data_IF_174099150522
#
_entry.id   IF_174099150522
#
_cell.length_a   1.000
_cell.length_b   1.000
_cell.length_c   1.000
_cell.angle_alpha   90.00
_cell.angle_beta   90.00
_cell.angle_gamma   90.00
#
_symmetry.space_group_name_H-M   'P 1'
#
loop_
_entity.id
_entity.type
_entity.pdbx_description
1 polymer ?
#
# COMPACT_ATOMS: atom_id res chain seq x y z
N UNK A 1 46.07 -47.91 2.98
CA UNK A 1 44.25 -47.60 2.40
C UNK A 1 43.62 -46.68 2.95
N UNK A 2 43.89 -46.04 4.09
CA UNK A 2 43.77 -44.31 4.74
C UNK A 2 43.40 -43.28 3.45
N UNK A 3 44.57 -42.91 2.75
CA UNK A 3 44.84 -41.90 2.00
C UNK A 3 42.92 -41.84 1.16
N UNK A 4 42.68 -42.71 0.65
CA UNK A 4 41.05 -42.87 -0.15
C UNK A 4 40.01 -42.54 0.77
N UNK A 5 40.07 -42.76 2.16
CA UNK A 5 38.62 -42.48 2.55
C UNK A 5 38.29 -41.09 3.08
N UNK A 6 39.92 -40.39 3.50
CA UNK A 6 40.14 -38.75 4.07
C UNK A 6 39.14 -38.29 2.78
N UNK A 7 40.07 -38.38 1.80
CA UNK A 7 39.34 -37.32 0.77
C UNK A 7 37.86 -37.55 0.45
N UNK A 8 37.30 -38.80 0.44
CA UNK A 8 35.80 -38.96 0.70
C UNK A 8 35.09 -37.70 1.39
N UNK A 9 35.60 -37.78 2.58
CA UNK A 9 34.86 -37.23 3.74
C UNK A 9 35.15 -35.84 3.90
N UNK A 10 36.10 -34.98 3.32
CA UNK A 10 36.33 -33.79 2.74
C UNK A 10 35.31 -33.05 1.97
N UNK A 11 35.09 -34.54 0.90
CA UNK A 11 34.49 -33.96 -0.79
C UNK A 11 32.75 -34.08 -0.18
N UNK A 12 32.08 -34.77 0.78
CA UNK A 12 30.95 -35.12 1.88
C UNK A 12 30.98 -33.78 2.90
N UNK A 13 31.68 -33.15 3.63
CA UNK A 13 31.73 -31.83 4.00
C UNK A 13 31.64 -31.01 2.93
N UNK A 14 32.36 -30.58 2.23
CA UNK A 14 32.38 -29.57 1.07
C UNK A 14 30.92 -29.25 0.34
N UNK A 15 30.59 -30.51 0.02
CA UNK A 15 29.41 -30.58 -0.68
C UNK A 15 28.36 -30.21 0.29
N UNK A 16 27.86 -30.67 1.79
CA UNK A 16 26.85 -30.27 2.77
C UNK A 16 27.04 -28.94 2.81
N UNK A 17 28.16 -27.79 3.49
CA UNK A 17 28.56 -26.72 3.03
C UNK A 17 28.01 -25.84 2.26
N UNK A 18 28.54 -26.04 0.98
CA UNK A 18 27.90 -25.62 -0.21
C UNK A 18 25.96 -25.68 -0.03
N UNK A 19 25.89 -26.80 0.18
CA UNK A 19 24.04 -26.87 0.07
C UNK A 19 23.59 -25.99 1.69
N UNK A 20 23.92 -25.69 2.32
CA UNK A 20 23.87 -25.00 3.38
C UNK A 20 23.91 -23.33 3.06
N UNK A 21 25.06 -23.17 2.34
CA UNK A 21 25.46 -21.67 2.12
C UNK A 21 24.28 -21.32 1.09
N UNK A 22 23.99 -22.92 0.39
CA UNK A 22 22.41 -22.59 -1.18
C UNK A 22 21.21 -22.18 -0.39
N UNK A 23 21.28 -22.77 1.02
CA UNK A 23 20.04 -22.68 1.48
C UNK A 23 19.94 -21.27 2.45
N UNK A 24 21.02 -20.91 2.91
CA UNK A 24 21.13 -19.36 3.69
C UNK A 24 20.69 -18.35 2.92
N UNK A 25 21.30 -18.36 1.47
CA UNK A 25 21.19 -17.38 0.70
C UNK A 25 19.77 -17.78 0.09
N UNK A 26 18.91 -18.34 -0.30
CA UNK A 26 17.29 -18.58 -0.46
C UNK A 26 16.61 -17.97 0.67
N UNK A 27 16.86 -18.23 1.63
CA UNK A 27 16.08 -17.72 3.24
C UNK A 27 16.52 -16.05 3.16
N UNK A 28 17.44 -15.51 2.70
CA UNK A 28 17.63 -14.25 2.84
C UNK A 28 17.02 -13.42 1.80
N UNK A 29 17.26 -14.08 0.80
CA UNK A 29 16.49 -13.76 -0.23
C UNK A 29 14.88 -13.65 -0.59
N UNK A 30 14.38 -14.83 0.60
CA UNK A 30 12.74 -15.08 0.89
C UNK A 30 12.40 -13.53 1.67
N UNK A 31 12.93 -13.54 2.54
CA UNK A 31 13.32 -12.16 3.73
C UNK A 31 13.06 -10.94 2.90
N UNK A 32 13.81 -11.16 2.17
CA UNK A 32 14.14 -9.35 1.38
C UNK A 32 12.51 -8.72 0.40
N UNK A 33 12.86 -10.55 -0.22
CA UNK A 33 11.17 -10.29 -1.06
C UNK A 33 9.93 -10.00 -0.18
N UNK A 34 9.59 -10.70 0.64
CA UNK A 34 8.92 -10.66 1.46
C UNK A 34 8.72 -8.97 2.18
N UNK A 35 9.39 -8.56 2.62
CA UNK A 35 9.72 -7.38 3.14
C UNK A 35 9.06 -5.68 1.96
N UNK A 36 10.06 -5.75 0.79
CA UNK A 36 10.03 -4.98 -0.72
C UNK A 36 8.92 -5.13 -1.03
N UNK A 37 8.08 -6.22 -1.41
CA UNK A 37 7.03 -6.75 -2.63
C UNK A 37 5.56 -6.02 -1.50
N UNK A 38 5.66 -6.19 -0.29
CA UNK A 38 4.11 -5.81 0.42
C UNK A 38 4.17 -4.19 0.41
N UNK A 39 5.28 -3.74 0.66
CA UNK A 39 5.58 -1.97 1.22
C UNK A 39 4.82 -1.24 -0.02
N UNK A 40 5.46 -1.85 -1.43
CA UNK A 40 5.32 -0.75 -2.47
C UNK A 40 3.76 -1.01 -2.91
N UNK A 41 2.72 -2.13 -2.38
CA UNK A 41 1.45 -2.22 -3.06
C UNK A 41 0.93 -1.27 -1.69
N UNK A 42 1.22 -1.16 -0.81
CA UNK A 42 0.65 -0.73 0.50
C UNK A 42 1.23 1.27 0.77
N UNK A 43 2.23 1.45 0.41
CA UNK A 43 2.51 2.99 0.16
C UNK A 43 1.59 3.58 -0.78
N UNK A 44 0.24 2.74 -1.64
CA UNK A 44 -0.11 3.12 -2.87
C UNK A 44 -1.43 3.63 -2.11
N UNK A 45 -2.03 2.40 -1.04
CA UNK A 45 -3.00 2.85 -0.13
C UNK A 45 -2.41 4.21 0.54
N UNK A 46 -1.69 4.41 1.19
CA UNK A 46 -1.70 5.52 2.02
C UNK A 46 -1.64 6.52 1.25
N UNK A 47 -0.58 6.54 0.09
CA UNK A 47 -0.63 7.93 -1.20
C UNK A 47 -2.05 8.42 -1.31
N UNK A 48 -3.22 7.51 -1.97
CA UNK A 48 -4.24 7.34 -1.93
C UNK A 48 -5.10 8.10 -0.65
N UNK A 49 -5.13 7.53 0.90
CA UNK A 49 -5.12 8.42 1.47
C UNK A 49 -4.56 9.66 1.79
N UNK A 50 -3.41 9.72 1.95
CA UNK A 50 -3.43 11.41 1.41
C UNK A 50 -3.57 12.15 1.18
N UNK A 51 -3.80 12.01 -0.70
CA UNK A 51 -4.32 12.82 -1.61
C UNK A 51 -5.72 12.88 -0.83
N UNK A 52 -6.95 11.77 -0.60
CA UNK A 52 -7.89 12.32 0.19
C UNK A 52 -8.16 13.15 1.45
N UNK A 53 -6.74 13.94 1.83
CA UNK A 53 -6.67 14.95 2.50
C UNK A 53 -6.34 16.04 1.67
N UNK A 54 -5.44 16.02 0.93
CA UNK A 54 -4.53 17.14 0.66
C UNK A 54 -5.20 17.63 -0.73
N UNK A 55 -6.44 16.84 -1.41
CA UNK A 55 -6.94 17.06 -2.52
C UNK A 55 -8.29 18.03 -2.34
N UNK A 56 -8.33 18.11 -0.82
CA UNK A 56 -9.53 19.02 -0.58
C UNK A 56 -9.52 20.05 0.18
N UNK A 57 -9.72 21.18 0.11
CA UNK A 57 -9.50 22.66 0.67
C UNK A 57 -10.49 22.55 1.60
N UNK A 58 -10.14 22.02 3.09
CA UNK A 58 -10.82 21.83 4.09
C UNK A 58 -11.06 23.31 4.22
N UNK A 59 -10.27 24.43 4.49
CA UNK A 59 -10.99 25.66 4.72
C UNK A 59 -12.37 26.02 4.10
N UNK A 60 -12.23 25.52 2.70
CA UNK A 60 -13.26 26.49 1.78
C UNK A 60 -14.56 25.46 2.18
N UNK A 61 -14.12 24.08 2.55
CA UNK A 61 -14.97 23.27 2.98
C UNK A 61 -15.69 23.75 4.36
N UNK A 62 -15.05 23.99 4.86
CA UNK A 62 -15.79 25.14 5.97
C UNK A 62 -16.20 26.19 6.39
N UNK A 63 -15.92 27.28 5.34
CA UNK A 63 -17.07 28.26 5.30
C UNK A 63 -18.12 28.05 3.74
N UNK A 64 -17.74 27.02 2.60
CA UNK A 64 -19.27 26.82 1.96
C UNK A 64 -19.96 26.39 2.81
N UNK A 65 -19.92 25.60 3.88
CA UNK A 65 -20.57 24.01 4.31
C UNK A 65 -21.29 25.05 5.47
N UNK A 66 -20.71 26.36 5.64
CA UNK A 66 -20.67 26.69 7.35
C UNK A 66 -20.83 25.72 8.68
N UNK A 67 -19.74 25.49 8.55
CA UNK A 67 -19.32 24.29 9.65
C UNK A 67 -18.69 25.11 11.20
N UNK A 68 -19.79 24.65 12.04
CA UNK A 68 -19.25 25.16 13.26
C UNK A 68 -17.71 25.10 13.85
N UNK A 69 -17.57 25.68 14.71
CA UNK A 69 -16.38 25.35 15.40
C UNK A 69 -15.90 24.19 15.53
N UNK A 70 -16.71 23.54 16.38
CA UNK A 70 -16.54 22.04 16.72
C UNK A 70 -16.30 21.53 15.66
N UNK A 71 -17.49 21.22 14.55
CA UNK A 71 -16.97 20.92 13.11
C UNK A 71 -16.03 20.67 12.46
N UNK A 72 -15.45 21.83 12.62
CA UNK A 72 -14.25 22.47 11.92
C UNK A 72 -12.90 21.71 12.67
N UNK A 73 -13.06 21.95 13.70
CA UNK A 73 -12.18 20.66 14.87
C UNK A 73 -12.29 19.38 14.42
N UNK A 74 -13.14 18.75 14.62
CA UNK A 74 -13.11 17.43 14.29
C UNK A 74 -12.64 17.13 13.09
N UNK A 75 -12.88 17.65 11.77
CA UNK A 75 -12.38 17.52 10.73
C UNK A 75 -11.09 17.56 10.46
N UNK A 76 -10.58 18.67 11.34
CA UNK A 76 -8.64 18.72 11.10
C UNK A 76 -8.19 17.40 12.23
N UNK A 77 -8.65 17.21 13.09
CA UNK A 77 -8.41 16.06 14.13
C UNK A 77 -8.25 14.97 13.15
N UNK A 78 -9.77 14.60 12.12
CA UNK A 78 -9.68 13.63 11.51
C UNK A 78 -8.70 13.29 10.28
N UNK A 79 -8.26 14.70 9.83
CA UNK A 79 -6.97 14.76 8.58
C UNK A 79 -5.90 14.41 9.22
N UNK A 80 -5.61 14.95 10.84
CA UNK A 80 -3.97 14.95 11.31
C UNK A 80 -4.14 13.39 11.76
N UNK A 81 -5.36 12.65 11.94
CA UNK A 81 -5.42 11.24 12.82
C UNK A 81 -4.04 10.41 12.27
N UNK A 82 -3.79 9.97 11.03
CA UNK A 82 -2.43 9.08 11.02
C UNK A 82 -1.72 10.33 9.79
N UNK A 83 -0.82 10.81 9.99
CA UNK A 83 0.22 11.86 9.65
C UNK A 83 1.47 11.30 8.97
N UNK A 84 1.58 10.08 9.58
CA UNK A 84 2.65 9.44 8.70
C UNK A 84 2.55 7.45 8.49
N UNK A 85 2.97 7.45 7.36
CA UNK A 85 2.67 5.75 6.77
C UNK A 85 2.99 4.70 7.79
N UNK A 86 3.37 4.81 8.92
CA UNK A 86 3.41 3.91 9.99
C UNK A 86 2.56 3.71 11.00
N UNK A 87 2.04 5.14 11.35
CA UNK A 87 0.25 5.23 11.87
C UNK A 87 -0.51 4.23 11.29
N UNK A 88 -0.31 4.92 10.03
CA UNK A 88 -1.94 4.38 8.83
C UNK A 88 -1.38 2.94 8.99
N UNK A 89 -0.53 2.28 8.87
CA UNK A 89 -0.29 1.00 8.62
C UNK A 89 -0.14 0.10 9.66
N UNK A 90 0.15 0.51 10.99
CA UNK A 90 -0.75 -0.22 11.98
C UNK A 90 -2.21 -0.36 12.20
N UNK A 91 -3.19 0.74 11.82
CA UNK A 91 -4.35 0.80 11.61
C UNK A 91 -5.08 -0.10 10.59
N UNK A 92 -4.22 -0.30 9.81
CA UNK A 92 -5.21 -0.71 8.42
C UNK A 92 -4.08 -1.70 7.77
N UNK A 93 -3.17 -2.07 8.28
CA UNK A 93 -2.42 -3.48 7.39
C UNK A 93 -3.04 -4.71 7.23
N UNK A 94 -3.99 -4.96 8.47
CA UNK A 94 -4.73 -5.88 7.88
C UNK A 94 -5.80 -6.09 6.50
N UNK A 95 -6.35 -4.95 6.71
CA UNK A 95 -7.37 -4.42 5.49
C UNK A 95 -7.58 -2.84 5.04
N UNK A 96 -6.00 -2.94 4.33
CA UNK A 96 -6.26 -1.71 3.77
C UNK A 96 -6.98 -1.34 2.72
N UNK A 97 -7.99 -1.70 2.62
CA UNK A 97 -9.22 -1.12 1.94
C UNK A 97 -10.10 -0.70 2.31
N UNK A 98 -10.06 -0.52 4.05
CA UNK A 98 -11.07 0.12 5.34
C UNK A 98 -11.19 1.65 5.33
N UNK A 99 -10.22 2.17 5.09
CA UNK A 99 -9.67 3.55 5.63
C UNK A 99 -10.52 4.33 4.80
N UNK A 100 -11.00 3.91 3.58
CA UNK A 100 -12.23 5.18 2.81
C UNK A 100 -13.57 5.05 3.57
N UNK A 101 -14.07 3.78 3.74
CA UNK A 101 -15.20 3.33 4.59
C UNK A 101 -15.14 4.32 5.88
N UNK A 102 -14.03 4.12 6.72
CA UNK A 102 -13.73 4.39 8.18
C UNK A 102 -13.60 6.20 7.87
N UNK A 103 -12.84 6.63 7.26
CA UNK A 103 -12.71 8.35 6.66
C UNK A 103 -13.94 8.88 5.94
N UNK A 104 -14.74 8.13 5.17
CA UNK A 104 -15.92 9.00 4.44
C UNK A 104 -17.42 8.76 5.89
N UNK A 105 -17.12 7.86 6.28
CA UNK A 105 -18.00 7.62 7.69
C UNK A 105 -17.86 8.46 8.38
N UNK A 106 -16.81 8.76 9.30
CA UNK A 106 -16.28 9.54 10.17
C UNK A 106 -16.50 11.47 9.61
N UNK A 107 -16.20 11.45 8.78
CA UNK A 107 -16.88 13.02 7.54
C UNK A 107 -18.50 13.36 7.55
N UNK A 108 -19.29 12.24 7.16
CA UNK A 108 -20.70 12.43 7.22
C UNK A 108 -20.80 12.14 8.58
N UNK A 109 -20.45 11.61 9.84
CA UNK A 109 -20.95 11.86 10.59
C UNK A 109 -20.21 13.37 11.32
N UNK A 110 -19.61 13.71 11.19
CA UNK A 110 -18.90 15.38 11.40
C UNK A 110 -20.11 15.97 10.41
N UNK A 111 -19.71 16.28 9.40
CA UNK A 111 -20.63 17.18 9.02
C UNK A 111 -22.33 17.15 8.73
N UNK A 112 -22.82 15.86 9.33
CA UNK A 112 -24.29 15.31 9.21
C UNK A 112 -24.44 15.09 7.66
N UNK A 113 -25.92 14.41 7.31
CA UNK A 113 -26.42 14.14 6.00
C UNK A 113 -26.22 15.36 5.03
N UNK A 114 -26.98 16.61 5.15
CA UNK A 114 -27.43 17.16 4.50
C UNK A 114 -25.59 17.91 3.59
N UNK A 115 -25.27 18.73 4.64
CA UNK A 115 -23.90 19.05 4.40
C UNK A 115 -22.68 18.08 3.44
N UNK A 116 -22.50 16.50 4.33
CA UNK A 116 -22.38 15.64 3.39
C UNK A 116 -22.29 15.76 2.01
N UNK A 117 -23.62 15.66 1.70
CA UNK A 117 -24.39 15.31 0.51
C UNK A 117 -23.78 16.70 -0.46
N UNK A 118 -23.72 18.19 0.15
CA UNK A 118 -23.50 18.82 -0.53
C UNK A 118 -21.55 19.03 -1.02
N UNK A 119 -21.32 18.73 0.29
CA UNK A 119 -19.67 17.90 -0.27
C UNK A 119 -19.59 17.47 -1.16
N UNK A 120 -19.91 15.76 -1.11
CA UNK A 120 -19.75 15.10 -2.14
C UNK A 120 -19.99 15.88 -3.54
N UNK A 121 -20.84 16.74 -4.03
CA UNK A 121 -21.33 17.35 -4.82
C UNK A 121 -20.31 18.21 -5.30
N UNK A 122 -19.42 19.05 -4.63
CA UNK A 122 -18.69 19.88 -4.47
C UNK A 122 -17.37 19.70 -5.45
N UNK A 123 -16.80 18.59 -4.30
CA UNK A 123 -15.55 18.08 -4.61
C UNK A 123 -15.41 16.78 -4.52
N UNK A 124 -16.60 15.95 -5.19
CA UNK A 124 -16.26 14.70 -5.99
C UNK A 124 -16.97 14.56 -7.33
N UNK A 125 -18.11 15.84 -7.85
CA UNK A 125 -18.74 16.11 -8.56
C UNK A 125 -20.08 15.09 -8.17
N UNK A 126 -20.63 14.94 -7.04
CA UNK A 126 -21.73 13.69 -6.90
C UNK A 126 -20.89 12.27 -6.56
N UNK A 127 -19.86 12.28 -6.90
CA UNK A 127 -19.35 10.69 -6.78
C UNK A 127 -19.11 10.11 -5.56
N UNK A 128 -19.65 9.07 -5.24
CA UNK A 128 -18.99 8.65 -3.89
C UNK A 128 -17.51 8.14 -3.62
N UNK A 129 -17.19 9.20 -2.35
CA UNK A 129 -15.63 9.16 -2.80
C UNK A 129 -14.94 8.40 -2.38
N UNK A 130 -15.84 6.98 -1.92
CA UNK A 130 -15.57 5.49 -2.12
C UNK A 130 -15.00 5.23 -2.84
N UNK A 131 -15.85 5.32 -3.83
CA UNK A 131 -15.77 4.30 -4.99
C UNK A 131 -14.53 5.46 -6.32
N UNK A 132 -14.44 6.82 -6.22
CA UNK A 132 -13.23 7.17 -6.86
C UNK A 132 -11.96 6.70 -6.01
N UNK A 133 -12.06 6.50 -4.91
CA UNK A 133 -10.48 5.65 -4.80
C UNK A 133 -10.48 4.59 -4.89
N UNK A 134 -11.73 3.78 -5.03
CA UNK A 134 -11.74 2.13 -5.17
C UNK A 134 -11.41 2.07 -6.81
N UNK A 135 -11.62 3.00 -7.86
CA UNK A 135 -11.46 2.75 -8.99
C UNK A 135 -9.52 2.47 -9.24
N UNK A 136 -9.09 3.33 -7.81
CA UNK A 136 -7.39 3.53 -8.17
C UNK A 136 -6.80 1.61 -8.25
N UNK A 137 -7.71 1.38 -7.47
CA UNK A 137 -7.25 -0.72 -7.15
C UNK A 137 -7.25 -1.47 -8.05
N UNK A 138 -8.53 -0.97 -9.29
CA UNK A 138 -8.74 -1.52 -10.73
C UNK A 138 -6.96 -1.18 -11.45
N UNK A 139 -6.56 0.27 -11.58
CA UNK A 139 -5.89 0.73 -12.42
C UNK A 139 -4.17 0.31 -11.85
N UNK A 140 -4.14 0.35 -10.56
CA UNK A 140 -3.17 -0.57 -10.02
C UNK A 140 -2.67 -1.82 -10.51
N UNK A 141 -3.91 -2.43 -10.19
CA UNK A 141 -3.78 -3.96 -10.84
C UNK A 141 -3.58 -4.36 -12.23
N UNK A 142 -4.15 -3.31 -13.51
CA UNK A 142 -3.95 -3.19 -14.77
C UNK A 142 -2.22 -2.82 -14.86
N UNK A 143 -1.99 -1.75 -14.13
CA UNK A 143 -0.58 -1.15 -14.25
C UNK A 143 0.38 -2.64 -13.72
N UNK A 144 0.37 -2.93 -12.87
CA UNK A 144 1.23 -4.04 -12.27
C UNK A 144 0.91 -5.54 -13.36
N UNK A 145 -0.27 -5.33 -13.98
CA UNK A 145 -0.61 -6.93 -15.22
C UNK A 145 0.66 -6.31 -16.41
N UNK A 146 0.40 -4.64 -16.48
CA UNK A 146 1.41 -4.29 -17.85
C UNK A 146 2.70 -4.34 -17.68
N UNK A 147 3.34 -4.01 -15.95
CA UNK A 147 4.57 -4.46 -15.96
C UNK A 147 5.54 -5.36 -15.69
N UNK A 148 4.43 -6.79 -15.70
CA UNK A 148 4.58 -8.01 -15.63
C UNK A 148 4.81 -8.42 -17.07
N UNK A 149 4.32 -8.29 -17.69
CA UNK A 149 3.98 -8.42 -19.19
C UNK A 149 5.11 -7.95 -19.90
N UNK A 150 6.03 -6.48 -19.67
CA UNK A 150 6.84 -6.16 -20.17
C UNK A 150 8.16 -6.79 -19.67
N UNK A 151 8.19 -7.00 -18.49
CA UNK A 151 9.44 -7.72 -17.77
C UNK A 151 9.80 -9.84 -18.18
N UNK A 152 8.54 -10.06 -18.82
CA UNK A 152 8.39 -11.20 -19.49
C UNK A 152 9.01 -11.50 -20.32
N UNK A 153 8.99 -10.21 -21.37
CA UNK A 153 8.94 -10.11 -22.82
C UNK A 153 10.21 -9.80 -23.02
N UNK A 154 11.04 -9.01 -22.16
CA UNK A 154 12.45 -8.37 -21.80
C UNK A 154 12.88 -9.86 -22.00
N UNK A 155 12.93 -10.64 -20.53
CA UNK A 155 13.02 -12.31 -20.56
C UNK A 155 13.19 -12.99 -21.72
N UNK A 156 12.39 -12.92 -22.44
CA UNK A 156 12.31 -13.65 -23.54
C UNK A 156 13.27 -13.54 -24.40
N UNK A 157 13.60 -11.69 -24.85
CA UNK A 157 14.38 -11.52 -26.26
C UNK A 157 15.77 -11.91 -25.45
N UNK A 158 16.00 -12.17 -23.95
CA UNK A 158 17.66 -12.12 -23.31
C UNK A 158 17.91 -14.25 -23.96
N UNK A 159 16.80 -14.78 -23.90
CA UNK A 159 17.12 -16.35 -23.96
C UNK A 159 17.23 -16.38 -25.36
N UNK A 160 17.21 -15.56 -26.74
CA UNK A 160 17.03 -16.17 -27.86
C UNK A 160 18.81 -15.44 -28.35
N UNK A 161 19.90 -14.81 -27.45
CA UNK A 161 20.95 -14.87 -27.98
C UNK A 161 22.26 -15.88 -27.59
#
# INVERSE_FOLDING_TARGET
MYCKLGILIDYAKTVNQKKVLKMKKIMIALMLVGTFGLSYAQSDYYNDYRRSISDVNWQSVAAELLLSVAQTNQLNALNDRYRDYDSWNRAYVSQPDRWREDRYYEIERILGREKYTKFKKNYYKGQNPIAVYNRNKNNYKKSKVKKNKAYKMEKKHEHHH
#
